data_IF_466686457306
#
_entry.id   IF_466686457306
#
_cell.length_a   1.000
_cell.length_b   1.000
_cell.length_c   1.000
_cell.angle_alpha   90.00
_cell.angle_beta   90.00
_cell.angle_gamma   90.00
#
_symmetry.space_group_name_H-M   'P 1'
#
loop_
_entity.id
_entity.type
_entity.pdbx_description
1 polymer ?
#
# COMPACT_ATOMS: atom_id res chain seq x y z
N UNK A 1 -17.68 10.93 2.97
CA UNK A 1 -16.28 11.56 3.89
C UNK A 1 -15.16 11.30 3.43
N UNK A 2 -14.36 11.62 3.04
CA UNK A 2 -12.82 11.27 3.00
C UNK A 2 -11.88 11.03 3.53
N UNK A 3 -11.37 9.58 3.87
CA UNK A 3 -10.25 9.05 4.60
C UNK A 3 -9.35 9.57 5.06
N UNK A 4 -8.87 10.12 3.58
CA UNK A 4 -7.42 11.03 3.75
C UNK A 4 -7.92 12.22 2.86
N UNK A 5 -7.77 13.69 2.68
CA UNK A 5 -8.27 14.87 1.80
C UNK A 5 -6.10 14.41 0.71
N UNK A 6 -6.69 15.27 0.10
CA UNK A 6 -6.22 15.58 -1.05
C UNK A 6 -4.46 16.35 -0.69
N UNK A 7 -4.87 17.26 0.41
CA UNK A 7 -4.03 18.03 1.02
C UNK A 7 -2.80 17.16 1.43
N UNK A 8 -3.38 16.31 2.31
CA UNK A 8 -2.21 15.27 3.20
C UNK A 8 -1.82 14.44 2.15
N UNK A 9 -2.33 13.86 1.56
CA UNK A 9 -1.51 13.16 -0.15
C UNK A 9 -0.67 14.19 -0.74
N UNK A 10 -0.53 15.46 -0.93
CA UNK A 10 0.13 15.94 -1.14
C UNK A 10 1.24 16.37 -0.28
N UNK A 11 1.33 16.48 0.52
CA UNK A 11 2.41 16.75 1.68
C UNK A 11 2.77 15.32 2.29
N UNK A 12 2.55 14.72 1.96
CA UNK A 12 3.02 12.71 1.71
C UNK A 12 3.93 12.89 0.28
N UNK A 13 3.78 13.47 -0.58
CA UNK A 13 4.50 13.29 -2.09
C UNK A 13 3.98 12.19 -2.79
N UNK A 14 2.86 11.75 -2.39
CA UNK A 14 2.65 9.97 -2.91
C UNK A 14 1.70 10.93 -4.59
N UNK A 15 1.92 11.91 -4.93
CA UNK A 15 1.75 12.47 -6.46
C UNK A 15 2.82 12.26 -7.46
N UNK A 16 3.98 11.41 -6.12
CA UNK A 16 5.03 11.41 -7.93
C UNK A 16 4.93 9.91 -7.98
N UNK A 17 5.53 9.70 -9.38
CA UNK A 17 4.85 8.64 -9.73
C UNK A 17 6.79 7.81 -10.22
N UNK A 18 6.46 6.94 -10.74
CA UNK A 18 7.87 6.62 -11.55
C UNK A 18 8.43 7.31 -12.34
N UNK A 19 9.81 7.04 -12.65
CA UNK A 19 10.03 7.83 -14.00
C UNK A 19 9.71 7.88 -15.49
N UNK A 20 9.95 8.67 -16.22
CA UNK A 20 8.95 8.34 -17.48
C UNK A 20 9.08 6.80 -18.83
N UNK A 21 10.52 6.73 -18.21
CA UNK A 21 11.42 5.58 -18.79
C UNK A 21 10.67 4.02 -18.19
N UNK A 22 9.83 3.96 -17.19
CA UNK A 22 9.57 2.37 -16.35
C UNK A 22 7.67 2.76 -17.07
N UNK A 23 7.66 3.54 -18.00
CA UNK A 23 5.87 3.25 -18.51
C UNK A 23 5.52 2.28 -18.44
N UNK A 24 3.87 2.18 -17.77
CA UNK A 24 3.50 0.94 -17.51
C UNK A 24 1.60 1.37 -18.12
N UNK A 25 1.78 1.09 -19.30
CA UNK A 25 0.51 1.42 -20.08
C UNK A 25 -0.45 0.93 -19.11
N UNK A 26 -0.76 0.04 -18.15
CA UNK A 26 -1.70 0.03 -17.33
C UNK A 26 -1.88 1.05 -16.14
N UNK A 27 -0.95 2.03 -16.14
CA UNK A 27 -1.35 2.94 -14.95
C UNK A 27 -1.75 4.33 -15.88
N UNK A 28 -1.79 4.20 -17.35
CA UNK A 28 -2.54 5.35 -17.61
C UNK A 28 -3.21 6.49 -17.62
N UNK A 29 -4.91 5.18 -16.68
CA UNK A 29 -5.74 6.29 -16.66
C UNK A 29 -5.53 6.95 -15.13
N UNK A 30 -4.39 6.61 -14.14
CA UNK A 30 -4.00 6.93 -13.04
C UNK A 30 -3.37 8.21 -13.33
N UNK A 31 -2.52 8.35 -14.24
CA UNK A 31 -1.77 9.35 -14.38
C UNK A 31 -2.18 10.76 -14.94
N UNK A 32 -2.21 11.88 -14.00
CA UNK A 32 -2.16 13.26 -14.61
C UNK A 32 -1.62 14.07 -15.61
N UNK A 33 -0.17 14.08 -15.06
CA UNK A 33 0.39 14.24 -16.53
C UNK A 33 2.30 14.09 -16.13
N UNK A 34 3.05 14.75 -16.90
CA UNK A 34 4.47 14.73 -16.44
C UNK A 34 4.95 15.98 -16.39
N UNK A 35 6.15 15.63 -15.42
CA UNK A 35 6.63 17.01 -15.04
C UNK A 35 8.18 16.17 -14.75
N UNK A 36 9.36 17.28 -15.61
CA UNK A 36 10.68 16.65 -15.11
C UNK A 36 10.93 15.60 -14.89
N UNK A 37 10.47 14.16 -16.13
CA UNK A 37 10.90 13.20 -16.34
C UNK A 37 10.18 12.12 -15.52
N UNK A 38 8.95 12.64 -14.62
CA UNK A 38 8.57 11.77 -13.77
C UNK A 38 6.69 11.88 -14.30
N UNK A 39 6.18 10.97 -13.54
CA UNK A 39 4.57 11.07 -14.06
C UNK A 39 4.38 11.66 -12.50
N UNK A 40 3.53 12.10 -12.86
CA UNK A 40 2.22 12.84 -11.62
C UNK A 40 0.89 12.13 -11.49
N UNK A 41 0.85 10.87 -10.07
CA UNK A 41 -0.24 10.70 -10.48
C UNK A 41 -1.50 11.83 -10.30
N UNK A 42 -2.68 11.19 -10.76
CA UNK A 42 -4.16 12.02 -10.25
C UNK A 42 -4.56 11.36 -8.89
N UNK A 43 -4.28 12.58 -8.42
CA UNK A 43 -4.75 12.30 -6.36
C UNK A 43 -6.56 12.04 -6.49
N UNK A 44 -6.94 13.03 -7.50
CA UNK A 44 -8.38 12.52 -7.45
C UNK A 44 -9.34 11.39 -7.43
N UNK A 45 -8.39 10.22 -8.45
CA UNK A 45 -8.77 9.19 -8.40
C UNK A 45 -7.95 8.14 -7.28
N UNK A 46 -7.18 9.00 -6.87
CA UNK A 46 -6.34 8.04 -5.62
C UNK A 46 -7.42 8.39 -4.30
N UNK A 47 -7.97 9.48 -4.11
CA UNK A 47 -8.59 9.73 -2.92
C UNK A 47 -10.02 8.16 -3.39
N UNK A 48 -10.50 8.40 -4.39
CA UNK A 48 -11.64 7.80 -4.59
C UNK A 48 -11.22 6.24 -4.53
N UNK A 49 -10.41 5.76 -4.81
CA UNK A 49 -9.28 4.23 -4.65
C UNK A 49 -9.47 3.85 -3.32
N UNK A 50 -9.22 4.95 -2.78
CA UNK A 50 -8.48 4.77 -1.22
C UNK A 50 -9.79 4.75 -0.24
N UNK A 51 -10.97 5.37 -0.51
CA UNK A 51 -12.03 5.25 0.03
C UNK A 51 -12.36 3.70 -0.11
N UNK A 52 -12.47 3.53 -1.52
CA UNK A 52 -13.00 2.19 -1.85
C UNK A 52 -12.20 1.16 -1.18
N UNK A 53 -11.18 1.18 -1.07
CA UNK A 53 -10.12 0.20 -0.71
C UNK A 53 -10.32 0.02 0.92
N UNK A 54 -10.38 1.40 1.79
CA UNK A 54 -10.55 1.49 2.64
C UNK A 54 -12.66 0.53 3.51
N UNK A 55 -13.16 1.11 2.84
CA UNK A 55 -14.40 0.06 2.55
C UNK A 55 -14.39 -1.29 2.77
N UNK A 56 -13.56 -1.85 1.76
CA UNK A 56 -13.28 -3.32 1.62
C UNK A 56 -12.68 -3.70 2.77
N UNK A 57 -11.61 -3.04 3.06
CA UNK A 57 -10.77 -3.41 4.31
C UNK A 57 -11.68 -3.43 5.44
N UNK A 58 -12.22 -2.36 6.06
CA UNK A 58 -13.61 -2.69 6.77
C UNK A 58 -14.52 -3.62 7.26
N UNK A 59 -15.15 -4.12 5.92
CA UNK A 59 -15.71 -5.25 6.07
C UNK A 59 -15.41 -6.39 6.25
N UNK A 60 -13.93 -6.52 5.30
CA UNK A 60 -13.47 -7.76 5.94
C UNK A 60 -12.71 -7.42 7.81
N UNK A 61 -12.64 -6.63 8.25
CA UNK A 61 -12.63 -6.32 9.48
C UNK A 61 -13.79 -7.04 10.74
N UNK A 62 -15.18 -6.30 9.87
CA UNK A 62 -16.04 -6.57 10.51
C UNK A 62 -16.74 -8.21 10.84
N UNK A 63 -15.89 -8.48 9.34
CA UNK A 63 -16.29 -10.13 9.14
C UNK A 63 -15.53 -11.22 9.81
N UNK A 64 -14.31 -10.45 10.74
CA UNK A 64 -13.41 -11.56 11.44
C UNK A 64 -12.44 -11.89 10.97
N UNK A 65 -11.75 -11.28 9.76
CA UNK A 65 -10.83 -11.39 8.71
C UNK A 65 -9.63 -11.67 9.22
N UNK A 66 -8.61 -11.65 9.20
CA UNK A 66 -7.33 -11.57 9.27
C UNK A 66 -6.69 -10.85 8.17
N UNK A 67 -5.78 -10.04 8.21
CA UNK A 67 -5.03 -9.09 7.00
C UNK A 67 -3.69 -9.26 7.46
N UNK A 68 -3.22 -9.64 6.51
CA UNK A 68 -1.56 -9.80 6.36
C UNK A 68 -0.88 -8.48 5.75
N UNK A 69 -0.16 -7.54 6.60
CA UNK A 69 0.31 -6.55 5.68
C UNK A 69 1.67 -6.67 5.34
N UNK A 70 1.81 -6.45 3.36
CA UNK A 70 3.31 -6.46 3.14
C UNK A 70 3.81 -5.19 3.12
N UNK A 71 5.01 -4.67 3.31
CA UNK A 71 6.02 -3.59 2.83
C UNK A 71 7.33 -4.14 2.68
N UNK A 72 7.56 -4.60 1.94
CA UNK A 72 8.83 -5.38 1.89
C UNK A 72 10.19 -3.50 1.58
N UNK A 73 9.27 -2.41 1.15
CA UNK A 73 10.28 -1.70 0.76
C UNK A 73 11.11 -0.53 1.90
N UNK A 74 12.27 -0.45 1.65
CA UNK A 74 12.67 0.63 3.08
C UNK A 74 11.65 1.19 3.72
N UNK A 75 11.20 2.43 2.24
CA UNK A 75 10.64 3.24 3.25
C UNK A 75 9.50 2.86 4.05
N UNK A 76 8.50 1.78 4.00
CA UNK A 76 7.65 1.23 4.55
C UNK A 76 7.42 0.40 5.50
N UNK A 77 8.78 -0.33 5.78
CA UNK A 77 8.99 -1.11 7.19
C UNK A 77 8.88 -0.69 8.38
N UNK A 78 9.00 0.28 8.77
CA UNK A 78 8.74 1.08 10.29
C UNK A 78 6.92 0.99 10.43
N UNK A 79 6.69 1.54 9.12
CA UNK A 79 5.06 2.06 8.85
C UNK A 79 3.75 0.13 8.75
N UNK A 80 4.65 -0.25 8.25
CA UNK A 80 3.91 -1.51 8.07
C UNK A 80 4.53 -2.34 9.55
N UNK A 81 5.04 -2.54 9.84
CA UNK A 81 5.40 -2.90 11.89
C UNK A 81 4.77 -2.34 12.60
N UNK A 82 4.65 -0.74 12.51
CA UNK A 82 3.83 -0.32 13.97
C UNK A 82 2.20 -0.31 13.70
N UNK A 83 1.63 0.11 11.94
CA UNK A 83 0.51 -0.41 12.07
C UNK A 83 -0.25 -1.43 12.15
N UNK A 84 0.68 -2.72 11.54
CA UNK A 84 -0.22 -3.97 12.21
C UNK A 84 -0.08 -4.61 13.58
N UNK A 85 1.06 -4.27 13.93
CA UNK A 85 1.19 -4.42 15.42
C UNK A 85 -0.24 -3.73 16.09
N UNK A 86 -0.75 -2.52 15.93
CA UNK A 86 -1.54 -1.57 16.43
C UNK A 86 -2.54 -2.07 16.73
N UNK A 87 -2.84 -2.73 15.88
CA UNK A 87 -4.10 -3.94 15.45
C UNK A 87 -3.75 -5.26 15.45
N UNK A 88 -2.96 -5.77 15.91
CA UNK A 88 -2.79 -7.26 16.87
C UNK A 88 -2.59 -7.93 14.97
N UNK A 89 -2.45 -7.52 14.07
CA UNK A 89 -2.44 -8.40 12.76
C UNK A 89 -0.69 -8.71 12.25
N UNK A 90 -0.86 -9.67 11.08
CA UNK A 90 0.56 -10.40 10.54
C UNK A 90 1.04 -9.35 9.95
N UNK A 91 2.69 -9.02 9.97
CA UNK A 91 3.07 -8.27 8.91
C UNK A 91 4.68 -9.09 8.51
N UNK A 92 4.61 -8.43 6.97
CA UNK A 92 5.93 -8.58 6.17
C UNK A 92 6.64 -7.31 5.69
N UNK A 93 7.75 -7.37 6.50
CA UNK A 93 9.05 -5.73 6.36
C UNK A 93 9.97 -5.81 6.13
N UNK A 94 10.56 -7.35 5.80
CA UNK A 94 11.83 -7.60 5.41
C UNK A 94 11.72 -8.57 4.11
N UNK A 95 12.29 -9.50 3.54
CA UNK A 95 12.30 -10.26 2.23
C UNK A 95 11.03 -10.83 2.19
N UNK A 96 10.09 -11.12 1.44
CA UNK A 96 9.70 -11.95 0.85
C UNK A 96 9.51 -13.52 0.92
N UNK A 97 9.60 -14.51 1.43
CA UNK A 97 9.59 -15.31 1.00
C UNK A 97 8.95 -16.40 0.38
N UNK A 98 9.54 -17.21 -0.57
CA UNK A 98 9.16 -18.13 -1.93
C UNK A 98 7.94 -18.80 -0.89
N UNK A 99 7.02 -18.75 -1.07
CA UNK A 99 5.93 -19.74 -0.47
C UNK A 99 5.00 -19.41 1.13
N UNK A 100 4.96 -17.87 1.06
CA UNK A 100 4.74 -17.66 1.98
C UNK A 100 3.33 -17.85 2.17
N UNK A 101 2.10 -17.56 1.09
CA UNK A 101 0.96 -18.12 1.57
C UNK A 101 0.92 -19.94 1.70
N UNK A 102 1.57 -20.35 0.96
CA UNK A 102 1.00 -21.28 0.57
C UNK A 102 1.69 -22.25 2.17
N UNK A 103 3.11 -21.76 2.39
CA UNK A 103 3.50 -22.77 3.71
C UNK A 103 3.44 -21.46 5.06
N UNK A 104 2.29 -20.74 5.11
CA UNK A 104 1.70 -20.17 6.24
C UNK A 104 2.42 -19.88 7.49
N UNK A 105 2.53 -20.91 8.17
CA UNK A 105 2.96 -21.51 9.62
C UNK A 105 4.08 -21.60 9.71
N UNK A 106 4.87 -21.66 8.41
CA UNK A 106 6.37 -21.95 8.87
C UNK A 106 7.02 -20.61 8.59
N UNK A 107 6.34 -20.18 7.43
CA UNK A 107 7.16 -19.24 6.79
C UNK A 107 6.67 -17.22 7.55
N UNK A 108 5.34 -17.11 7.50
CA UNK A 108 5.03 -16.24 8.52
C UNK A 108 5.88 -16.26 9.79
N UNK A 109 5.59 -17.20 10.41
CA UNK A 109 6.22 -17.29 11.79
C UNK A 109 7.58 -16.67 11.71
N UNK A 110 8.40 -17.17 10.71
CA UNK A 110 9.92 -16.44 10.96
C UNK A 110 9.87 -14.91 10.83
N UNK A 111 9.03 -14.67 9.27
CA UNK A 111 8.88 -13.32 8.91
C UNK A 111 8.53 -11.98 9.70
N UNK A 112 7.64 -12.75 10.90
CA UNK A 112 6.85 -11.50 12.05
C UNK A 112 7.73 -11.35 13.40
N UNK A 113 9.07 -11.62 12.89
CA UNK A 113 9.87 -11.68 14.60
C UNK A 113 9.85 -10.93 14.91
#
# INVERSE_FOLDING_TARGET
MAVVSMKQLLEAGVHFGHQTRRWNPKMAEYIYCERNGIYIIDLQKTVKKLEEAYAFVRQLAEDGKTILFVGTKKQATEAVREEASRVGMYYVNARWLGGMLTNFKTKIGRAHV
#
